data_IF_261175401866
#
_entry.id   IF_261175401866
#
_cell.length_a   1.000
_cell.length_b   1.000
_cell.length_c   1.000
_cell.angle_alpha   90.00
_cell.angle_beta   90.00
_cell.angle_gamma   90.00
#
_symmetry.space_group_name_H-M   'P 1'
#
loop_
_entity.id
_entity.type
_entity.pdbx_description
1 polymer ?
#
# COMPACT_ATOMS: atom_id res chain seq x y z
N UNK A 1 6.95 -16.70 60.05
CA UNK A 1 8.11 -15.24 59.80
C UNK A 1 7.31 -14.63 58.65
N UNK A 2 6.92 -13.36 59.48
CA UNK A 2 5.71 -12.97 58.19
C UNK A 2 6.56 -11.44 57.58
N UNK A 3 6.78 -11.20 56.40
CA UNK A 3 7.23 -10.33 55.41
C UNK A 3 6.45 -9.53 55.09
N UNK A 4 5.99 -8.45 55.59
CA UNK A 4 5.35 -6.99 55.45
C UNK A 4 4.91 -6.73 53.79
N UNK A 5 4.14 -6.64 53.37
CA UNK A 5 2.88 -5.40 52.21
C UNK A 5 3.69 -4.65 52.65
N UNK A 6 4.30 -3.03 52.27
CA UNK A 6 4.15 -1.83 52.14
C UNK A 6 5.65 -0.71 51.07
N UNK A 7 5.68 -0.92 50.21
CA UNK A 7 5.70 0.62 49.69
C UNK A 7 5.31 0.78 48.12
N UNK A 8 4.04 1.19 48.08
CA UNK A 8 3.67 2.64 47.31
C UNK A 8 4.47 3.03 47.42
N UNK A 9 5.38 3.74 45.79
CA UNK A 9 5.85 5.33 45.69
C UNK A 9 5.17 5.88 45.04
N UNK A 10 5.16 7.06 45.53
CA UNK A 10 4.21 8.16 44.66
C UNK A 10 4.79 8.85 43.05
N UNK A 11 4.12 8.47 42.20
CA UNK A 11 4.22 9.32 41.10
C UNK A 11 4.07 10.90 41.42
N UNK A 12 4.94 12.02 40.99
CA UNK A 12 4.54 13.31 41.47
C UNK A 12 3.79 13.81 40.04
N UNK A 13 2.70 14.73 40.44
CA UNK A 13 1.70 14.68 39.34
C UNK A 13 2.46 15.81 38.40
N UNK A 14 1.86 16.06 37.24
CA UNK A 14 2.13 16.83 36.03
C UNK A 14 2.34 18.37 36.40
N UNK A 15 3.28 19.34 35.97
CA UNK A 15 3.27 21.27 35.66
C UNK A 15 3.08 21.45 34.46
N UNK A 16 1.77 21.75 34.22
CA UNK A 16 1.39 22.92 33.03
C UNK A 16 2.01 24.03 33.16
N UNK A 17 2.89 24.75 31.80
CA UNK A 17 3.36 25.80 31.55
C UNK A 17 2.89 26.61 30.67
N UNK A 18 2.19 26.87 30.00
CA UNK A 18 1.71 28.19 29.29
C UNK A 18 2.55 29.25 28.91
N UNK A 19 3.12 29.23 27.79
CA UNK A 19 3.27 30.70 27.60
C UNK A 19 4.35 30.91 25.82
N UNK A 20 3.82 31.79 24.92
CA UNK A 20 4.32 31.89 24.26
C UNK A 20 3.81 32.10 22.51
N UNK A 21 2.57 33.38 22.44
CA UNK A 21 1.80 33.88 21.18
C UNK A 21 3.01 34.75 20.59
N UNK A 22 3.52 34.68 19.58
CA UNK A 22 3.43 36.07 18.44
C UNK A 22 4.23 36.25 17.16
N UNK A 23 3.33 36.31 16.38
CA UNK A 23 4.52 36.41 14.79
C UNK A 23 3.51 36.55 13.69
N UNK A 24 2.86 37.53 13.48
CA UNK A 24 1.64 37.37 12.36
C UNK A 24 3.04 38.50 11.10
N UNK A 25 3.15 38.81 10.01
CA UNK A 25 3.04 39.16 8.95
C UNK A 25 3.49 38.55 7.98
N UNK A 26 2.33 38.73 6.28
CA UNK A 26 3.64 38.49 5.45
C UNK A 26 2.28 38.15 4.05
N UNK A 27 1.41 39.36 3.52
CA UNK A 27 0.66 38.92 2.48
C UNK A 27 1.37 39.05 1.57
N UNK A 28 1.68 38.44 0.14
CA UNK A 28 1.61 38.84 -1.05
C UNK A 28 1.01 37.77 -2.10
N UNK A 29 0.21 37.48 -2.51
CA UNK A 29 -0.27 36.98 -3.63
C UNK A 29 0.86 37.62 -5.02
N UNK A 30 0.86 36.82 -6.36
CA UNK A 30 0.33 37.20 -7.34
C UNK A 30 -0.26 36.11 -7.77
N UNK A 31 -1.18 36.41 -8.60
CA UNK A 31 -1.58 36.02 -10.26
C UNK A 31 -1.47 35.03 -10.93
N UNK A 32 -2.62 35.01 -11.37
CA UNK A 32 -3.25 33.60 -12.49
C UNK A 32 -2.52 33.88 -13.47
N UNK A 33 -1.18 32.66 -14.05
CA UNK A 33 -0.75 32.79 -15.41
C UNK A 33 -1.56 31.55 -15.50
N UNK A 34 -1.87 32.02 -17.18
CA UNK A 34 -2.72 31.06 -17.83
C UNK A 34 -1.88 29.79 -18.48
N UNK A 35 -2.74 28.65 -18.68
CA UNK A 35 -1.87 27.52 -19.43
C UNK A 35 -1.75 28.14 -21.14
N UNK A 36 -0.71 27.64 -22.15
CA UNK A 36 -0.40 27.57 -22.86
C UNK A 36 -0.63 26.25 -23.49
N UNK A 37 -2.27 26.63 -24.10
CA UNK A 37 -2.40 25.06 -25.18
C UNK A 37 -1.28 24.79 -26.00
N UNK A 38 -0.65 23.80 -25.95
CA UNK A 38 0.06 22.84 -26.92
C UNK A 38 -1.41 22.57 -28.32
N UNK A 39 -1.24 23.83 -29.32
CA UNK A 39 -1.61 23.41 -30.43
C UNK A 39 -1.07 21.97 -31.02
N UNK A 40 -1.52 20.64 -31.40
CA UNK A 40 -1.55 19.77 -31.80
C UNK A 40 -2.12 20.09 -33.99
N UNK A 41 -1.02 20.22 -34.23
CA UNK A 41 -1.67 20.43 -35.50
C UNK A 41 -1.28 19.07 -35.98
N UNK A 42 -2.80 18.86 -36.74
CA UNK A 42 -2.90 17.54 -37.77
C UNK A 42 -2.62 18.62 -38.79
N UNK A 43 -1.77 17.47 -39.54
CA UNK A 43 -1.33 17.83 -40.39
C UNK A 43 -2.08 16.81 -41.94
N UNK A 44 -3.55 17.32 -42.36
CA UNK A 44 -4.15 16.16 -43.22
C UNK A 44 -3.77 17.05 -44.46
N UNK A 45 -2.97 16.03 -44.92
CA UNK A 45 -2.11 15.48 -46.01
C UNK A 45 -3.89 14.79 -47.19
N UNK A 46 -4.21 15.18 -47.24
CA UNK A 46 -5.16 15.52 -49.06
C UNK A 46 -4.28 15.50 -50.26
N UNK A 47 -4.03 14.40 -50.57
CA UNK A 47 -3.82 14.30 -52.11
C UNK A 47 -4.49 14.63 -53.20
N UNK A 48 -4.87 16.23 -53.65
CA UNK A 48 -5.42 16.30 -55.18
C UNK A 48 -5.04 15.53 -55.41
N UNK A 49 -5.79 14.65 -56.44
CA UNK A 49 -6.22 14.32 -57.58
C UNK A 49 -7.11 14.78 -58.67
N UNK A 50 -6.80 15.57 -60.02
CA UNK A 50 -7.68 16.19 -60.84
C UNK A 50 -8.42 14.63 -62.11
N UNK A 51 -9.90 15.18 -61.84
CA UNK A 51 -10.44 14.46 -62.87
C UNK A 51 -10.25 15.01 -63.98
N UNK A 52 -10.89 13.82 -65.28
CA UNK A 52 -11.00 14.36 -66.16
C UNK A 52 -11.90 14.12 -66.97
N UNK A 53 -13.10 14.56 -66.84
CA UNK A 53 -14.76 14.71 -67.91
C UNK A 53 -13.96 14.02 -69.52
N UNK A 54 -14.82 12.94 -69.84
CA UNK A 54 -14.56 12.27 -70.77
C UNK A 54 -16.15 11.18 -70.73
N UNK A 55 -17.07 12.09 -71.69
CA UNK A 55 -18.42 10.86 -71.95
C UNK A 55 -17.60 10.10 -73.22
N UNK A 56 -18.49 9.29 -72.95
CA UNK A 56 -19.25 8.19 -74.21
C UNK A 56 -19.95 6.95 -73.78
N UNK A 57 -21.00 7.18 -74.44
CA UNK A 57 -22.31 6.19 -74.44
C UNK A 57 -21.75 4.63 -74.55
N UNK A 58 -22.99 3.58 -74.40
CA UNK A 58 -23.26 2.82 -74.29
C UNK A 58 -22.85 1.45 -74.91
N UNK A 59 -22.78 0.08 -73.98
CA UNK A 59 -22.81 -0.77 -74.66
C UNK A 59 -22.93 -2.12 -74.14
N UNK A 60 -24.19 -2.88 -73.51
CA UNK A 60 -25.10 -4.17 -73.49
C UNK A 60 -24.00 -4.95 -72.76
N UNK A 61 -24.55 -5.54 -71.87
CA UNK A 61 -24.27 -7.01 -71.72
C UNK A 61 -23.05 -8.08 -71.33
N UNK A 62 -22.71 -8.47 -70.09
CA UNK A 62 -22.42 -9.70 -69.91
C UNK A 62 -21.36 -9.32 -68.72
N UNK A 63 -22.13 -10.30 -67.22
CA UNK A 63 -21.26 -11.23 -66.46
C UNK A 63 -21.77 -11.53 -65.00
N UNK A 64 -22.37 -11.97 -64.47
CA UNK A 64 -23.02 -12.25 -63.09
C UNK A 64 -21.78 -13.32 -62.94
N UNK A 65 -21.03 -12.85 -62.04
CA UNK A 65 -20.57 -14.38 -61.06
C UNK A 65 -19.67 -13.36 -60.08
N UNK A 66 -19.88 -12.71 -59.08
CA UNK A 66 -19.15 -12.73 -58.20
C UNK A 66 -19.69 -13.38 -56.36
N UNK A 67 -19.60 -14.60 -56.22
CA UNK A 67 -20.61 -15.23 -55.12
C UNK A 67 -20.13 -14.66 -54.07
N UNK A 68 -20.90 -14.82 -52.79
CA UNK A 68 -20.46 -14.82 -51.65
C UNK A 68 -18.97 -14.98 -50.91
N UNK A 69 -18.91 -14.08 -49.82
CA UNK A 69 -18.35 -14.53 -48.11
C UNK A 69 -17.77 -13.30 -47.54
N UNK A 70 -19.00 -12.39 -47.14
CA UNK A 70 -18.47 -11.73 -45.68
C UNK A 70 -19.87 -11.97 -44.34
N UNK A 71 -19.56 -13.33 -44.13
CA UNK A 71 -19.77 -13.78 -42.79
C UNK A 71 -18.54 -13.60 -41.91
N UNK A 72 -18.55 -13.15 -40.48
CA UNK A 72 -17.80 -13.99 -39.43
C UNK A 72 -16.38 -12.69 -39.49
N UNK A 73 -16.84 -11.15 -39.16
CA UNK A 73 -15.55 -10.57 -38.25
C UNK A 73 -16.76 -10.14 -36.95
N UNK A 74 -15.69 -10.05 -35.73
CA UNK A 74 -16.10 -9.65 -34.79
C UNK A 74 -17.35 -10.57 -33.82
N UNK A 75 -16.47 -11.42 -33.00
CA UNK A 75 -16.38 -12.68 -31.98
C UNK A 75 -15.25 -12.16 -31.21
N UNK A 76 -14.37 -11.80 -31.37
CA UNK A 76 -13.32 -11.25 -30.68
C UNK A 76 -13.49 -11.49 -29.10
N UNK A 77 -13.23 -12.59 -28.20
CA UNK A 77 -13.66 -12.87 -26.83
C UNK A 77 -13.07 -11.25 -25.93
N UNK A 78 -13.53 -10.22 -25.61
CA UNK A 78 -12.80 -9.25 -24.82
C UNK A 78 -12.59 -10.03 -23.69
N UNK A 79 -10.89 -10.40 -23.62
CA UNK A 79 -10.40 -11.18 -22.60
C UNK A 79 -10.74 -9.84 -21.24
N UNK A 80 -11.41 -10.17 -20.62
CA UNK A 80 -11.94 -9.57 -19.46
C UNK A 80 -10.64 -9.39 -18.23
N UNK A 81 -9.83 -8.68 -18.71
CA UNK A 81 -8.98 -8.33 -17.43
C UNK A 81 -9.63 -8.32 -16.06
N UNK A 82 -9.18 -9.47 -15.68
CA UNK A 82 -9.86 -9.73 -14.31
C UNK A 82 -9.03 -8.98 -13.38
N UNK A 83 -9.95 -7.89 -12.57
CA UNK A 83 -8.75 -6.64 -12.08
C UNK A 83 -8.02 -7.67 -11.17
N UNK A 84 -6.78 -7.60 -11.23
CA UNK A 84 -5.74 -7.89 -10.00
C UNK A 84 -6.18 -7.13 -9.12
N UNK A 85 -6.21 -7.97 -7.68
CA UNK A 85 -6.67 -7.79 -6.64
C UNK A 85 -5.33 -6.70 -6.17
N UNK A 86 -5.36 -5.92 -5.06
CA UNK A 86 -4.13 -5.23 -4.16
C UNK A 86 -3.86 -6.37 -3.39
N UNK A 87 -2.12 -6.48 -3.09
CA UNK A 87 -1.62 -7.21 -1.90
C UNK A 87 -1.92 -7.91 -1.06
N UNK A 88 -3.03 -6.44 -0.21
CA UNK A 88 -3.60 -6.60 1.28
C UNK A 88 -5.28 -7.37 0.83
N UNK A 89 -6.11 -7.15 -0.43
CA UNK A 89 -6.72 -8.01 -0.80
C UNK A 89 -6.51 -9.78 -1.02
N UNK A 90 -5.14 -9.53 -1.84
CA UNK A 90 -4.82 -10.91 -1.51
C UNK A 90 -4.42 -11.56 -0.08
N UNK A 91 -3.55 -10.90 0.66
CA UNK A 91 -3.07 -11.47 1.80
C UNK A 91 -4.50 -11.71 2.73
N UNK A 92 -5.79 -11.25 2.14
CA UNK A 92 -6.92 -11.26 3.36
C UNK A 92 -7.44 -13.07 2.88
N UNK A 93 -7.42 -13.32 1.46
CA UNK A 93 -7.97 -14.29 0.83
C UNK A 93 -6.77 -15.87 0.69
N UNK A 94 -6.03 -15.33 1.33
CA UNK A 94 -5.31 -16.19 1.08
C UNK A 94 -4.44 -17.21 2.72
N UNK A 95 -4.22 -18.60 2.04
CA UNK A 95 -4.52 -19.40 3.90
C UNK A 95 -2.68 -19.30 4.32
N UNK A 96 -1.70 -18.18 3.90
CA UNK A 96 -1.03 -17.99 5.29
C UNK A 96 0.28 -18.97 4.23
N UNK A 97 0.16 -19.39 3.18
CA UNK A 97 1.21 -19.96 2.27
C UNK A 97 2.07 -19.10 2.10
N UNK A 98 3.59 -20.08 1.26
CA UNK A 98 4.46 -19.07 0.36
C UNK A 98 3.93 -18.74 -0.64
N UNK A 99 2.76 -18.37 -0.93
CA UNK A 99 2.18 -17.91 -2.10
C UNK A 99 1.36 -16.56 -1.47
N UNK A 100 1.28 -16.36 -0.23
CA UNK A 100 0.83 -14.93 -0.12
C UNK A 100 1.99 -14.05 -0.24
N UNK A 101 1.17 -12.61 -0.29
CA UNK A 101 2.47 -11.91 -0.16
C UNK A 101 2.96 -11.44 1.03
N UNK A 102 4.34 -11.08 1.09
CA UNK A 102 5.29 -10.71 2.37
C UNK A 102 5.48 -10.03 2.65
N UNK A 103 5.63 -9.44 3.94
CA UNK A 103 5.39 -8.32 4.38
C UNK A 103 6.72 -6.96 3.59
N UNK A 104 7.37 -7.89 3.21
CA UNK A 104 8.22 -6.88 1.99
C UNK A 104 7.95 -5.91 1.59
N UNK A 105 7.00 -7.20 0.68
CA UNK A 105 6.31 -6.25 -0.93
C UNK A 105 4.87 -5.52 -0.30
N UNK A 106 4.40 -5.78 0.94
CA UNK A 106 3.73 -4.99 0.81
C UNK A 106 3.98 -3.96 1.55
N UNK A 107 4.94 -3.62 2.28
CA UNK A 107 5.82 -2.59 2.78
C UNK A 107 6.21 -1.41 1.98
N UNK A 108 6.59 -2.03 0.73
CA UNK A 108 7.36 -1.45 -0.68
C UNK A 108 6.06 -0.96 -1.66
N UNK A 109 5.13 -1.99 -1.73
CA UNK A 109 3.99 -1.25 -2.46
C UNK A 109 3.01 -0.85 -1.76
N UNK A 110 2.13 -1.04 -0.46
CA UNK A 110 1.25 -0.39 -0.28
C UNK A 110 1.46 0.82 0.90
N UNK A 111 0.67 1.90 0.54
CA UNK A 111 1.17 2.82 1.02
C UNK A 111 0.29 3.24 2.62
N UNK A 112 -0.89 2.32 2.79
CA UNK A 112 -1.44 2.58 4.05
C UNK A 112 -1.11 2.02 5.08
N UNK A 113 -0.52 0.60 4.38
CA UNK A 113 0.51 -0.29 5.64
C UNK A 113 1.83 0.21 5.23
N UNK A 114 2.55 0.58 4.93
CA UNK A 114 3.84 1.43 5.38
C UNK A 114 4.04 2.39 6.22
N UNK A 115 2.80 3.41 5.97
CA UNK A 115 2.14 4.64 6.60
C UNK A 115 1.89 4.08 8.77
N UNK A 116 0.67 3.06 8.46
CA UNK A 116 0.35 2.29 10.14
C UNK A 116 1.44 1.91 10.47
N UNK A 117 2.52 1.07 9.93
CA UNK A 117 3.65 0.44 10.59
C UNK A 117 4.79 1.87 11.18
N UNK A 118 4.79 2.68 10.44
CA UNK A 118 5.33 4.02 10.25
C UNK A 118 5.08 4.82 11.06
N UNK A 119 4.06 5.27 11.92
CA UNK A 119 3.32 6.11 12.39
C UNK A 119 2.82 5.02 14.04
N UNK A 120 2.66 4.06 13.98
CA UNK A 120 2.59 2.73 15.39
C UNK A 120 3.80 2.97 15.62
N UNK A 121 5.37 2.40 15.48
CA UNK A 121 6.97 2.82 15.66
C UNK A 121 6.77 4.17 15.99
N UNK A 122 6.65 5.66 15.59
CA UNK A 122 6.87 7.06 15.75
C UNK A 122 6.10 7.19 17.21
N UNK A 123 4.83 6.79 17.59
CA UNK A 123 4.20 6.71 18.67
C UNK A 123 4.71 5.88 19.88
N UNK A 124 5.32 4.96 19.52
CA UNK A 124 5.84 4.01 20.65
C UNK A 124 7.64 4.63 21.09
N UNK A 125 7.92 5.62 20.46
CA UNK A 125 9.25 6.00 20.25
C UNK A 125 10.49 5.37 19.28
N UNK A 126 9.85 4.53 18.73
CA UNK A 126 10.99 3.62 17.88
C UNK A 126 11.18 3.99 16.82
N UNK A 127 12.69 4.08 15.97
CA UNK A 127 13.12 4.22 15.19
C UNK A 127 12.74 2.71 14.09
N UNK A 128 12.49 3.14 12.75
CA UNK A 128 12.70 2.12 12.01
C UNK A 128 13.67 1.86 11.85
N UNK A 129 13.92 0.41 11.83
CA UNK A 129 15.35 -0.40 11.30
C UNK A 129 15.38 0.13 9.78
N UNK A 130 16.86 0.16 9.51
CA UNK A 130 16.98 0.07 7.82
C UNK A 130 16.92 -1.18 7.59
N UNK A 131 17.39 -2.20 7.79
CA UNK A 131 16.99 -4.08 7.11
C UNK A 131 15.36 -3.94 7.57
N UNK A 132 14.65 -3.25 7.94
CA UNK A 132 12.76 -3.34 7.21
C UNK A 132 12.19 -3.60 6.09
N UNK A 133 12.98 -2.86 5.14
CA UNK A 133 12.21 -3.59 3.69
C UNK A 133 13.21 -4.29 3.14
N UNK A 134 13.92 -5.10 3.65
CA UNK A 134 14.65 -5.88 3.03
C UNK A 134 14.92 -6.96 3.69
N UNK A 135 14.63 -6.97 5.05
CA UNK A 135 14.45 -8.12 6.40
C UNK A 135 13.90 -9.29 5.60
N UNK A 136 14.32 -11.08 6.47
CA UNK A 136 13.87 -11.84 5.97
C UNK A 136 12.36 -11.90 7.04
N UNK A 137 11.31 -12.52 6.21
CA UNK A 137 9.56 -12.39 6.21
C UNK A 137 8.70 -13.12 6.42
N UNK A 138 8.04 -13.36 6.93
CA UNK A 138 6.72 -13.98 6.74
C UNK A 138 5.83 -13.54 5.59
N UNK A 139 5.20 -14.61 5.04
CA UNK A 139 3.75 -14.40 4.38
C UNK A 139 3.25 -12.98 5.77
N UNK A 140 2.06 -12.53 4.80
CA UNK A 140 1.11 -11.66 5.58
C UNK A 140 -0.19 -13.08 5.80
N UNK A 141 -0.62 -13.62 6.67
CA UNK A 141 -1.67 -14.84 7.17
C UNK A 141 -2.94 -13.99 7.75
N UNK A 142 -3.74 -14.53 7.35
CA UNK A 142 -5.04 -13.58 7.78
C UNK A 142 -5.91 -14.47 9.44
N UNK A 143 -5.83 -13.71 10.27
CA UNK A 143 -6.02 -14.14 11.62
C UNK A 143 -7.22 -13.21 12.28
N UNK A 144 -7.92 -14.00 12.86
CA UNK A 144 -9.33 -13.38 13.93
C UNK A 144 -8.68 -13.74 15.45
N UNK A 145 -9.13 -12.26 15.84
CA UNK A 145 -8.84 -11.72 17.53
C UNK A 145 -9.26 -11.19 17.81
N UNK A 146 -9.97 -11.05 18.76
CA UNK A 146 -11.18 -10.28 19.32
C UNK A 146 -12.43 -10.31 18.44
N UNK A 147 -12.41 -11.01 17.58
CA UNK A 147 -13.85 -11.07 16.35
C UNK A 147 -13.69 -9.70 15.78
N UNK A 148 -12.27 -9.31 15.66
CA UNK A 148 -11.17 -7.96 14.85
C UNK A 148 -10.57 -9.40 13.13
N UNK A 149 -10.86 -9.25 11.91
CA UNK A 149 -10.28 -9.76 10.82
C UNK A 149 -8.76 -8.50 11.37
N UNK A 150 -7.74 -9.60 11.32
CA UNK A 150 -6.02 -8.93 11.09
C UNK A 150 -5.32 -9.73 10.44
N UNK A 151 -4.19 -9.10 9.67
CA UNK A 151 -2.99 -9.82 8.80
C UNK A 151 -1.77 -9.75 9.65
N UNK A 152 -0.91 -11.05 10.17
CA UNK A 152 -0.52 -11.42 10.78
C UNK A 152 0.99 -11.60 10.05
N UNK A 153 2.17 -10.90 10.65
CA UNK A 153 3.23 -10.97 10.12
C UNK A 153 4.43 -11.12 10.43
N UNK A 154 5.48 -11.30 10.40
CA UNK A 154 6.99 -10.69 11.02
C UNK A 154 7.84 -10.88 9.99
N UNK A 155 8.88 -10.23 10.43
CA UNK A 155 10.04 -9.43 9.54
C UNK A 155 10.94 -9.13 10.83
N UNK A 156 12.44 -10.11 10.06
CA UNK A 156 13.54 -10.05 11.04
C UNK A 156 14.90 -9.48 10.24
N UNK A 157 15.95 -8.56 11.08
CA UNK A 157 17.26 -8.40 10.42
C UNK A 157 17.79 -10.11 9.83
N UNK A 158 18.26 -9.55 8.56
CA UNK A 158 19.23 -10.87 7.41
C UNK A 158 20.33 -11.04 9.12
N UNK A 159 20.69 -12.92 8.95
CA UNK A 159 21.18 -13.42 9.61
C UNK A 159 21.83 -12.43 11.29
N UNK A 160 20.78 -11.99 11.64
CA UNK A 160 20.06 -11.27 12.67
C UNK A 160 19.44 -11.26 13.26
N UNK A 161 18.25 -12.48 13.32
CA UNK A 161 16.54 -12.70 13.87
C UNK A 161 16.58 -12.31 15.28
N UNK A 162 17.62 -12.20 16.10
CA UNK A 162 17.65 -11.52 17.73
C UNK A 162 16.61 -10.43 17.56
N UNK A 163 16.85 -9.08 16.13
CA UNK A 163 15.95 -8.43 16.16
C UNK A 163 14.84 -8.59 14.83
N UNK A 164 13.59 -8.01 15.73
CA UNK A 164 12.31 -8.69 14.96
C UNK A 164 11.40 -7.66 15.31
N UNK A 165 10.97 -7.79 14.15
CA UNK A 165 9.39 -7.09 14.62
C UNK A 165 8.35 -8.54 14.22
N UNK A 166 7.20 -8.07 14.99
CA UNK A 166 5.58 -9.31 14.85
C UNK A 166 4.45 -8.16 14.90
N UNK A 167 3.63 -7.92 14.02
CA UNK A 167 2.46 -7.32 13.34
C UNK A 167 1.51 -7.78 13.12
N UNK A 168 0.48 -6.89 13.71
CA UNK A 168 -0.89 -7.37 13.41
C UNK A 168 -1.56 -5.81 12.22
N UNK A 169 -2.05 -5.93 11.08
CA UNK A 169 -2.58 -4.66 10.52
C UNK A 169 -4.14 -5.23 10.89
N UNK A 170 -4.65 -4.01 10.96
CA UNK A 170 -6.08 -3.93 10.35
C UNK A 170 -6.19 -3.96 8.81
N UNK A 171 -6.59 -3.97 7.71
CA UNK A 171 -7.20 -3.67 6.66
C UNK A 171 -8.50 -2.61 6.74
N UNK A 172 -9.32 -2.56 8.06
CA UNK A 172 -10.43 -1.65 7.79
C UNK A 172 -10.21 -0.44 8.24
N UNK A 173 -9.56 -0.88 9.10
CA UNK A 173 -9.07 0.65 9.83
C UNK A 173 -7.64 1.29 9.11
N UNK A 174 -7.16 0.60 8.72
CA UNK A 174 -5.60 0.93 7.89
C UNK A 174 -4.50 1.16 9.32
N UNK A 175 -4.54 0.64 10.49
CA UNK A 175 -3.91 0.54 11.66
C UNK A 175 -3.06 -0.68 11.78
N UNK A 176 -2.00 -0.64 12.87
CA UNK A 176 -1.14 -1.50 13.12
C UNK A 176 -1.24 -1.18 14.59
N UNK A 177 -0.87 -3.23 14.80
CA UNK A 177 -0.20 -3.05 16.24
C UNK A 177 0.97 -4.31 16.36
N UNK A 178 1.71 -4.30 17.16
CA UNK A 178 3.00 -5.28 16.89
C UNK A 178 3.52 -4.79 18.15
N UNK A 179 4.86 -5.35 18.00
CA UNK A 179 5.97 -5.85 18.84
C UNK A 179 7.34 -5.63 18.05
N UNK A 180 8.13 -4.67 18.98
CA UNK A 180 9.70 -4.86 18.43
C UNK A 180 10.34 -5.80 19.55
N UNK A 181 11.15 -7.14 19.08
CA UNK A 181 12.17 -7.39 20.02
C UNK A 181 13.66 -7.05 19.11
N UNK A 182 14.86 -6.93 19.93
CA UNK A 182 16.18 -7.03 19.83
C UNK A 182 17.03 -6.37 21.10
N UNK A 183 17.90 -5.79 20.44
CA UNK A 183 18.92 -5.41 21.80
C UNK A 183 18.47 -4.07 22.14
N UNK A 184 18.85 -3.52 23.26
CA UNK A 184 19.34 -1.95 23.55
C UNK A 184 20.88 -1.58 22.98
N UNK A 185 20.83 -0.74 23.32
CA UNK A 185 22.15 0.24 22.57
C UNK A 185 23.26 -0.12 24.01
N UNK A 186 23.01 -1.41 24.76
CA UNK A 186 24.18 -1.41 26.12
C UNK A 186 24.18 -3.41 26.12
N UNK A 187 23.39 -4.02 25.17
CA UNK A 187 23.14 -5.76 24.83
C UNK A 187 21.91 -6.14 25.73
N UNK A 188 21.11 -5.31 26.27
CA UNK A 188 20.11 -5.56 27.01
C UNK A 188 19.29 -6.04 26.06
N UNK A 189 18.35 -7.11 26.63
CA UNK A 189 17.08 -7.30 25.43
C UNK A 189 16.36 -6.31 25.90
N UNK A 190 15.59 -5.74 24.96
CA UNK A 190 14.61 -4.68 24.57
C UNK A 190 13.36 -5.13 24.02
N UNK A 191 12.19 -5.38 24.42
CA UNK A 191 10.86 -5.49 24.06
C UNK A 191 10.07 -4.80 24.22
N UNK A 192 9.21 -3.95 22.54
CA UNK A 192 8.65 -2.48 22.61
C UNK A 192 7.08 -2.91 22.15
N UNK A 193 6.12 -3.10 22.77
CA UNK A 193 4.95 -2.72 21.95
C UNK A 193 4.84 -1.49 21.47
N UNK A 194 3.63 -1.55 20.03
CA UNK A 194 3.50 -0.43 19.78
C UNK A 194 1.76 -0.65 19.17
N UNK A 195 0.96 0.72 18.98
CA UNK A 195 -0.04 0.71 18.87
C UNK A 195 -1.47 0.04 19.16
N UNK A 196 -0.94 -0.20 20.99
CA UNK A 196 -1.95 -0.23 22.30
C UNK A 196 -1.97 -1.84 22.07
N UNK A 197 -1.91 -2.78 21.29
CA UNK A 197 -2.63 -3.98 21.42
C UNK A 197 -3.39 -4.31 22.28
N UNK A 198 -4.19 -5.23 22.61
CA UNK A 198 -4.73 -6.21 23.61
C UNK A 198 -3.85 -6.89 24.48
N UNK A 199 -4.51 -7.70 25.21
CA UNK A 199 -4.13 -8.89 26.07
C UNK A 199 -3.53 -10.01 24.51
N UNK A 200 -4.39 -9.85 24.12
CA UNK A 200 -4.65 -11.00 23.30
C UNK A 200 -4.20 -10.86 22.28
N UNK A 201 -3.57 -9.60 21.73
CA UNK A 201 -2.53 -9.41 20.60
C UNK A 201 -1.46 -9.70 20.83
N UNK A 202 -1.25 -9.13 22.16
CA UNK A 202 0.29 -8.91 22.46
C UNK A 202 0.58 -10.37 22.81
N UNK A 203 0.13 -11.57 23.67
CA UNK A 203 0.65 -12.63 23.53
C UNK A 203 0.84 -13.17 22.01
N UNK A 204 -0.31 -13.03 21.15
CA UNK A 204 -0.29 -13.18 20.17
C UNK A 204 1.44 -12.74 18.82
N UNK A 205 1.57 -11.48 18.87
CA UNK A 205 2.47 -11.24 18.78
C UNK A 205 3.66 -11.67 19.37
N UNK A 206 4.03 -11.43 21.01
CA UNK A 206 5.39 -12.16 21.50
C UNK A 206 5.43 -13.40 20.65
N UNK A 207 4.64 -14.56 20.29
CA UNK A 207 4.92 -15.63 20.15
C UNK A 207 5.47 -16.14 18.80
N UNK A 208 4.43 -15.32 17.83
CA UNK A 208 4.52 -15.64 16.88
C UNK A 208 6.36 -14.89 16.12
#
# INVERSE_FOLDING_TARGET
MAADYRRARRVPLARDGLAGRQGQRGRRHPLLSLMPMCKHGILLCCPHYPMPLGEVMSARLLSPLFLAAAVALAAMPAQARTPRLSLIEQAQSCDGGHTCPYFPDVYKADYAFRKAFNVGLKKAGLKRQRWVPDGVASPLKPVEIDGKARLLSSVCEPHNCGHRYSILYDPAERSMTGVYIGSDGKGGSRTVYFGEPSIAEADLLFKN
#
